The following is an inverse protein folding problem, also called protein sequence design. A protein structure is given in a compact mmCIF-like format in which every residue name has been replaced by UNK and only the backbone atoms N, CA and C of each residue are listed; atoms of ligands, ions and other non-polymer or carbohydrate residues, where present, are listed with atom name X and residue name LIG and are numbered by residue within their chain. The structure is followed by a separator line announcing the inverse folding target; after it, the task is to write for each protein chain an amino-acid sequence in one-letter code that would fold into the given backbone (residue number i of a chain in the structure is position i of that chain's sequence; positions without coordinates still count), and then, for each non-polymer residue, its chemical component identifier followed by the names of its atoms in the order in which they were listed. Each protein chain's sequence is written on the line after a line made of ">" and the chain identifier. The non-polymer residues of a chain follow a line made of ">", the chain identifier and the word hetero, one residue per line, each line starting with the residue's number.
data_IF_757308648072
#
_entry.id   IF_757308648072
#
_cell.length_a   1.000
_cell.length_b   1.000
_cell.length_c   1.000
_cell.angle_alpha   90.00
_cell.angle_beta   90.00
_cell.angle_gamma   90.00
#
_symmetry.space_group_name_H-M   'P 1'
#
loop_
_entity.id
_entity.type
_entity.pdbx_description
1 polymer ?
#
# COMPACT_ATOMS: atom_id res chain seq x y z
N UNK A 1 5.28 4.66 -8.76
CA UNK A 1 5.55 4.81 -7.25
C UNK A 1 6.66 5.67 -7.04
N UNK A 2 6.56 6.95 -7.25
CA UNK A 2 7.66 7.69 -7.21
C UNK A 2 8.59 7.49 -8.39
N UNK A 3 8.18 7.64 -9.49
CA UNK A 3 9.31 7.07 -10.46
C UNK A 3 9.47 5.80 -10.46
N UNK A 4 9.34 4.61 -9.58
CA UNK A 4 9.24 3.01 -10.10
C UNK A 4 8.20 2.68 -10.51
N UNK A 5 8.41 1.78 -11.36
CA UNK A 5 7.40 0.72 -11.78
C UNK A 5 6.89 -0.49 -11.22
N UNK A 6 5.87 -0.85 -10.94
CA UNK A 6 5.75 -2.07 -10.10
C UNK A 6 4.74 -3.03 -10.91
N UNK A 7 5.25 -4.36 -10.75
CA UNK A 7 3.82 -5.06 -11.56
C UNK A 7 3.01 -6.30 -10.46
N UNK A 8 1.81 -5.92 -10.62
CA UNK A 8 1.31 -6.63 -9.49
C UNK A 8 0.06 -7.08 -9.69
N UNK A 9 -0.49 -8.28 -9.01
CA UNK A 9 -1.61 -8.81 -9.59
C UNK A 9 -2.87 -7.89 -9.44
N UNK A 10 -3.73 -8.26 -10.47
CA UNK A 10 -5.12 -7.12 -10.06
C UNK A 10 -5.84 -7.62 -9.18
N UNK A 11 -5.96 -6.33 -8.41
CA UNK A 11 -6.60 -6.17 -7.13
C UNK A 11 -5.60 -6.22 -5.57
N UNK A 12 -4.21 -6.01 -6.38
CA UNK A 12 -3.53 -5.51 -4.79
C UNK A 12 -3.36 -4.55 -4.46
N UNK A 13 -3.20 -4.01 -3.02
CA UNK A 13 -3.67 -2.66 -2.47
C UNK A 13 -2.14 -1.89 -2.54
N UNK A 14 -2.27 -0.40 -2.93
CA UNK A 14 -1.35 0.27 -2.66
C UNK A 14 -0.72 -0.10 -2.20
N UNK A 15 -0.38 -0.09 -1.07
CA UNK A 15 0.18 -0.69 0.27
C UNK A 15 1.50 -1.69 0.44
N UNK A 16 0.97 -2.76 -0.02
CA UNK A 16 1.25 -4.09 -0.61
C UNK A 16 2.30 -3.59 -1.99
N UNK A 17 2.07 -3.51 -3.25
CA UNK A 17 2.84 -2.85 -4.27
C UNK A 17 3.86 -1.92 -4.01
N UNK A 18 3.54 -1.48 -2.91
CA UNK A 18 4.69 -0.44 -2.95
C UNK A 18 6.19 -1.46 -2.07
N UNK A 19 5.77 -2.54 -1.26
CA UNK A 19 6.70 -3.04 -1.10
C UNK A 19 7.78 -3.69 -2.19
N UNK A 20 7.21 -3.99 -3.14
CA UNK A 20 7.89 -4.47 -4.55
C UNK A 20 9.09 -3.34 -5.45
N UNK A 21 8.97 -2.13 -4.42
CA UNK A 21 9.58 -1.29 -5.48
C UNK A 21 10.47 -0.27 -3.75
N UNK A 22 10.32 -1.32 -3.15
CA UNK A 22 10.83 -1.16 -1.44
C UNK A 22 10.96 0.87 -0.91
N UNK A 23 9.47 0.51 -0.92
CA UNK A 23 8.54 1.92 -0.80
C UNK A 23 7.89 1.73 0.48
N UNK A 24 8.14 1.62 1.96
CA UNK A 24 7.45 1.26 2.71
C UNK A 24 6.36 2.60 3.27
N UNK A 25 4.79 2.19 3.16
CA UNK A 25 4.14 2.85 3.43
C UNK A 25 3.56 2.34 4.88
N UNK A 26 3.56 3.25 5.77
CA UNK A 26 3.01 2.95 7.63
C UNK A 26 1.91 2.64 7.69
N UNK A 27 1.24 1.69 8.35
CA UNK A 27 0.06 1.04 8.33
C UNK A 27 -0.54 0.54 9.88
N UNK A 28 -1.20 1.06 10.66
CA UNK A 28 -1.58 0.65 11.74
C UNK A 28 -2.86 -0.53 11.41
N UNK A 29 -3.57 0.16 10.79
CA UNK A 29 -5.36 -0.35 10.67
C UNK A 29 -5.34 -1.46 9.95
N UNK A 30 -3.95 -2.11 9.04
CA UNK A 30 -4.16 -3.35 8.10
C UNK A 30 -3.31 -3.96 8.52
N UNK A 31 -3.65 -5.36 8.16
CA UNK A 31 -3.21 -6.47 7.79
C UNK A 31 -3.78 -7.56 7.32
N UNK A 32 -2.72 -8.16 6.53
CA UNK A 32 -3.15 -9.36 5.19
C UNK A 32 -4.26 -10.54 5.61
N UNK A 33 -4.22 -10.86 6.48
CA UNK A 33 -5.10 -12.04 7.78
C UNK A 33 -6.44 -11.04 8.14
N UNK A 34 -6.72 -9.72 8.25
CA UNK A 34 -7.49 -9.10 9.27
C UNK A 34 -8.34 -7.93 8.07
N UNK A 35 -7.83 -7.65 7.01
CA UNK A 35 -8.24 -6.84 6.01
C UNK A 35 -7.80 -5.24 6.24
N UNK A 36 -8.33 -4.35 5.52
CA UNK A 36 -8.57 -3.15 6.09
C UNK A 36 -9.35 -2.38 6.50
N UNK A 37 -9.25 -1.52 8.22
CA UNK A 37 -9.83 -1.33 8.53
C UNK A 37 -10.57 0.57 8.30
N UNK A 38 -8.86 1.26 7.73
CA UNK A 38 -9.15 2.43 7.11
C UNK A 38 -9.20 3.57 8.65
N UNK A 39 -8.99 3.54 9.60
CA UNK A 39 -9.08 4.11 10.88
C UNK A 39 -7.89 5.30 11.15
N UNK A 40 -6.55 4.39 11.02
CA UNK A 40 -5.61 5.52 11.11
C UNK A 40 -4.82 6.21 10.01
N UNK A 41 -5.24 6.22 9.36
CA UNK A 41 -5.13 7.33 7.94
C UNK A 41 -3.17 7.31 7.72
N UNK A 42 -3.08 6.33 8.44
CA UNK A 42 -0.99 6.38 7.74
C UNK A 42 -0.74 6.42 6.54
N UNK A 43 -1.67 5.41 6.04
CA UNK A 43 -1.63 4.97 4.44
C UNK A 43 -2.43 6.04 3.52
N UNK A 44 -1.93 7.47 4.09
CA UNK A 44 -2.72 8.26 2.60
C UNK A 44 -1.51 8.61 2.18
N UNK A 45 -2.15 8.44 0.21
CA UNK A 45 -0.85 8.34 -0.55
C UNK A 45 -1.79 9.27 -1.87
N UNK A 46 -0.81 10.21 -2.42
CA UNK A 46 -1.73 11.15 -3.79
C UNK A 46 -1.36 10.14 -5.46
N UNK A 47 -2.22 10.05 -5.74
CA UNK A 47 -2.02 8.97 -6.85
C UNK A 47 -1.84 10.20 -8.47
N UNK A 48 -0.93 9.82 -8.91
CA UNK A 48 -1.16 10.85 -10.35
C UNK A 48 -0.88 9.66 -11.43
#
# INVERSE_FOLDING_TARGET
>A
MDGRTATVPKGTKVVDAAKEVDVEIPVFCYHRKLGPLGCCRMCLVEVE
#
